data_IF_312149069927
#
_entry.id   IF_312149069927
#
_cell.length_a   1.000
_cell.length_b   1.000
_cell.length_c   1.000
_cell.angle_alpha   90.00
_cell.angle_beta   90.00
_cell.angle_gamma   90.00
#
_symmetry.space_group_name_H-M   'P 1'
#
loop_
_entity.id
_entity.type
_entity.pdbx_description
1 polymer ?
#
# COMPACT_ATOMS: atom_id res chain seq x y z
N UNK A 1 11.37 12.08 13.49
CA UNK A 1 12.29 10.80 12.80
C UNK A 1 11.92 10.92 11.41
N UNK A 2 12.65 10.94 10.68
CA UNK A 2 12.82 11.17 9.45
C UNK A 2 13.14 9.12 8.28
N UNK A 3 11.86 9.10 7.77
CA UNK A 3 11.97 7.62 7.15
C UNK A 3 12.13 7.25 5.78
N UNK A 4 13.66 6.61 5.33
CA UNK A 4 14.10 6.91 4.12
C UNK A 4 14.13 5.23 3.64
N UNK A 5 14.62 5.07 2.25
CA UNK A 5 14.46 4.18 1.46
C UNK A 5 15.13 2.88 2.44
N UNK A 6 16.00 2.68 2.95
CA UNK A 6 16.73 2.07 3.14
C UNK A 6 16.15 1.42 4.62
N UNK A 7 15.14 1.83 5.60
CA UNK A 7 14.63 1.60 6.21
C UNK A 7 13.81 0.63 6.00
N UNK A 8 13.41 0.12 4.81
CA UNK A 8 12.54 -0.60 4.12
C UNK A 8 13.67 -2.22 3.65
N UNK A 9 15.14 -1.54 3.92
CA UNK A 9 15.95 -3.04 3.40
C UNK A 9 15.79 -4.20 4.38
N UNK A 10 15.26 -4.67 5.48
CA UNK A 10 15.41 -5.65 6.70
C UNK A 10 13.82 -6.14 6.31
N UNK A 11 13.82 -7.44 6.40
CA UNK A 11 12.28 -8.35 6.65
C UNK A 11 11.38 -7.35 7.62
N UNK A 12 12.28 -7.19 8.66
CA UNK A 12 11.47 -6.38 9.62
C UNK A 12 12.14 -5.21 10.11
N UNK A 13 11.64 -3.96 9.60
CA UNK A 13 12.83 -2.73 10.06
C UNK A 13 12.09 -1.88 11.40
N UNK A 14 13.17 -2.38 12.25
CA UNK A 14 13.43 -1.84 13.60
C UNK A 14 12.83 -0.86 13.71
N UNK A 15 13.41 0.42 12.51
CA UNK A 15 12.60 1.98 12.71
C UNK A 15 11.04 2.12 12.65
N UNK A 16 10.64 1.19 11.44
CA UNK A 16 9.21 1.09 11.52
C UNK A 16 8.85 0.18 13.20
N UNK A 17 9.23 -0.71 13.75
CA UNK A 17 8.53 -1.35 14.35
C UNK A 17 8.59 -0.25 15.70
N UNK A 18 9.83 0.94 15.71
CA UNK A 18 9.47 1.86 17.06
C UNK A 18 8.41 2.52 16.55
N UNK A 19 8.20 3.14 15.45
CA UNK A 19 7.06 4.10 15.19
C UNK A 19 5.61 3.18 15.41
N UNK A 20 5.78 2.28 15.08
CA UNK A 20 4.66 1.34 14.88
C UNK A 20 3.91 1.01 16.90
N UNK A 21 5.29 1.03 17.79
CA UNK A 21 5.14 1.09 18.92
C UNK A 21 5.17 2.57 19.80
N UNK A 22 5.45 3.28 19.11
CA UNK A 22 4.66 4.37 19.55
C UNK A 22 3.36 5.21 19.22
N UNK A 23 3.05 4.84 18.08
CA UNK A 23 1.68 5.27 17.15
C UNK A 23 0.97 4.21 18.29
N UNK A 24 0.93 3.00 18.31
CA UNK A 24 -0.12 2.15 19.39
C UNK A 24 -0.50 3.01 20.69
N UNK A 25 0.33 2.92 21.66
CA UNK A 25 0.14 3.73 22.98
C UNK A 25 -0.99 5.37 22.94
N UNK A 26 -0.22 5.85 21.36
CA UNK A 26 -1.01 7.15 21.54
C UNK A 26 -2.49 7.23 21.14
N UNK A 27 -3.06 6.04 20.34
CA UNK A 27 -4.00 5.89 19.74
C UNK A 27 -4.75 5.21 21.02
N UNK A 28 -4.62 4.72 21.84
CA UNK A 28 -4.79 4.05 23.10
C UNK A 28 -5.42 4.99 24.55
N UNK A 29 -4.40 6.47 24.29
CA UNK A 29 -4.54 7.09 24.81
C UNK A 29 -5.41 8.14 24.46
N UNK A 30 -5.71 8.34 23.05
CA UNK A 30 -6.62 9.34 22.00
C UNK A 30 -6.85 8.82 20.90
N UNK A 31 -8.68 7.73 21.49
CA UNK A 31 -9.37 7.60 20.29
C UNK A 31 -9.45 8.23 19.10
N UNK A 32 -10.06 9.49 19.63
CA UNK A 32 -9.72 10.58 18.31
C UNK A 32 -8.87 10.99 17.30
N UNK A 33 -7.57 10.55 18.12
CA UNK A 33 -6.50 10.42 16.96
C UNK A 33 -6.54 9.74 15.88
N UNK A 34 -6.59 10.77 14.85
CA UNK A 34 -6.40 9.51 13.15
C UNK A 34 -5.22 8.96 12.52
N UNK A 35 -4.00 9.87 13.76
CA UNK A 35 -2.46 9.74 13.12
C UNK A 35 -2.44 8.12 13.26
N UNK A 36 -2.33 7.43 11.53
CA UNK A 36 -1.91 6.42 11.71
C UNK A 36 -0.84 5.87 10.82
N UNK A 37 -0.25 4.68 11.22
CA UNK A 37 1.67 4.30 10.95
C UNK A 37 1.35 4.51 9.56
N UNK A 38 0.18 4.51 8.51
CA UNK A 38 0.72 4.64 7.04
C UNK A 38 0.95 6.27 7.10
N UNK A 39 0.26 6.72 7.36
CA UNK A 39 -0.14 8.44 7.06
C UNK A 39 1.59 9.03 7.92
N UNK A 40 2.06 8.75 8.86
CA UNK A 40 3.29 8.94 9.58
C UNK A 40 4.23 8.49 8.04
N UNK A 41 4.41 7.55 7.82
CA UNK A 41 5.46 7.24 6.95
C UNK A 41 5.42 7.37 5.39
N UNK A 42 4.33 7.78 4.82
CA UNK A 42 3.85 8.60 3.92
C UNK A 42 4.38 9.97 3.76
N UNK A 43 4.21 10.76 4.99
CA UNK A 43 4.43 11.92 5.24
C UNK A 43 6.13 12.10 5.42
N UNK A 44 6.68 10.76 5.71
CA UNK A 44 8.20 11.08 5.64
C UNK A 44 9.00 10.80 4.22
N UNK A 45 8.00 10.46 3.39
CA UNK A 45 8.60 9.91 2.30
C UNK A 45 7.78 10.89 1.31
N UNK A 46 7.38 11.99 1.45
CA UNK A 46 6.60 13.52 1.08
C UNK A 46 5.60 12.89 -0.07
N UNK A 47 4.68 11.96 1.00
CA UNK A 47 3.58 11.79 0.56
C UNK A 47 3.30 10.30 -0.05
N UNK A 48 2.23 9.29 -0.09
CA UNK A 48 1.76 8.01 -0.73
C UNK A 48 2.66 7.75 -2.23
N UNK A 49 2.66 8.50 -2.93
CA UNK A 49 3.12 8.10 -4.65
C UNK A 49 5.05 7.88 -4.09
N UNK A 50 5.28 8.88 -3.44
CA UNK A 50 6.82 8.65 -2.98
C UNK A 50 7.23 7.76 -2.85
N UNK A 51 5.97 7.33 -1.48
CA UNK A 51 6.35 5.84 -0.47
C UNK A 51 6.16 4.69 -1.42
N UNK A 52 5.02 4.86 -2.29
CA UNK A 52 5.18 3.59 -2.92
C UNK A 52 5.81 3.60 -4.05
N UNK A 53 6.57 3.94 -4.57
CA UNK A 53 7.71 3.78 -5.78
C UNK A 53 9.17 3.06 -4.49
N UNK A 54 8.95 3.42 -3.44
CA UNK A 54 10.19 3.61 -2.86
C UNK A 54 9.54 1.46 -2.22
N UNK A 55 8.84 1.48 -1.94
CA UNK A 55 8.45 0.37 -1.83
C UNK A 55 8.43 -0.97 -2.85
N UNK A 56 7.92 -0.52 -3.83
CA UNK A 56 7.77 -1.32 -5.19
C UNK A 56 9.31 -1.87 -5.63
N UNK A 57 10.00 -0.99 -5.32
CA UNK A 57 11.40 -1.10 -5.71
C UNK A 57 12.49 -1.41 -4.98
N UNK A 58 11.98 -1.56 -3.72
CA UNK A 58 12.27 -2.86 -3.00
C UNK A 58 11.81 -4.17 -2.70
N UNK A 59 10.59 -4.13 -3.35
CA UNK A 59 9.79 -5.15 -3.25
C UNK A 59 10.66 -6.32 -4.49
N UNK A 60 10.98 -5.46 -5.61
CA UNK A 60 11.69 -5.89 -6.78
C UNK A 60 12.51 -6.38 -6.65
N UNK A 61 13.59 -5.49 -5.42
CA UNK A 61 15.20 -6.05 -5.08
C UNK A 61 15.04 -7.71 -4.56
N UNK A 62 13.75 -7.16 -3.63
CA UNK A 62 13.97 -8.46 -2.46
C UNK A 62 13.13 -9.68 -3.57
N UNK A 63 12.63 -9.67 -4.38
CA UNK A 63 11.98 -11.13 -5.09
C UNK A 63 12.84 -11.39 -5.83
N UNK A 64 13.95 -10.85 -6.50
CA UNK A 64 14.91 -11.06 -7.07
C UNK A 64 15.92 -12.23 -6.41
N UNK A 65 16.12 -11.80 -4.93
CA UNK A 65 16.93 -12.76 -4.06
C UNK A 65 15.82 -13.75 -3.38
N UNK A 66 14.78 -13.53 -3.07
CA UNK A 66 14.46 -14.74 -2.37
C UNK A 66 12.52 -14.07 -2.17
N UNK A 67 11.96 -14.66 -3.11
CA UNK A 67 10.32 -14.16 -3.21
C UNK A 67 9.49 -14.62 -1.93
N UNK A 68 9.87 -15.36 -0.82
CA UNK A 68 9.21 -15.76 0.39
C UNK A 68 9.29 -14.65 0.90
N UNK A 69 10.79 -14.67 1.36
CA UNK A 69 10.93 -12.92 2.01
C UNK A 69 10.20 -12.16 1.45
N UNK A 70 10.16 -11.76 0.44
CA UNK A 70 9.81 -10.51 -0.36
C UNK A 70 7.85 -10.18 0.25
N UNK A 71 7.67 -11.39 0.24
CA UNK A 71 5.72 -11.41 0.38
C UNK A 71 5.51 -11.32 1.58
N UNK A 72 6.83 -11.44 2.93
CA UNK A 72 6.60 -11.40 4.24
C UNK A 72 7.41 -10.09 4.84
N UNK A 73 7.73 -9.53 4.05
CA UNK A 73 8.03 -8.77 4.46
C UNK A 73 7.30 -6.87 5.02
N UNK A 74 7.93 -6.14 5.89
CA UNK A 74 7.35 -4.81 5.72
C UNK A 74 6.97 -4.61 4.54
N UNK A 75 7.56 -4.05 3.19
CA UNK A 75 7.30 -3.81 2.27
C UNK A 75 6.17 -4.19 1.86
N UNK A 76 5.65 -5.10 1.74
CA UNK A 76 4.20 -5.97 0.96
C UNK A 76 3.34 -5.53 2.37
N UNK A 77 3.14 -5.58 3.24
CA UNK A 77 2.40 -5.07 4.31
C UNK A 77 2.38 -3.20 4.11
N UNK A 78 2.99 -2.29 3.98
CA UNK A 78 2.90 -1.22 3.29
C UNK A 78 2.20 -1.04 2.00
N UNK A 79 2.74 -2.03 1.46
CA UNK A 79 2.22 -1.53 -0.21
C UNK A 79 0.14 -2.17 -0.20
N UNK A 80 0.05 -3.31 0.84
CA UNK A 80 -1.17 -3.52 0.92
C UNK A 80 -1.83 -2.32 1.40
N UNK A 81 -1.26 -1.68 2.31
CA UNK A 81 -1.92 -0.74 3.28
C UNK A 81 -2.03 0.50 2.55
N UNK A 82 -1.39 0.94 1.26
CA UNK A 82 -1.95 1.95 0.47
C UNK A 82 -2.92 1.66 -0.60
N UNK A 83 -2.94 0.14 -0.94
CA UNK A 83 -3.91 0.11 -2.11
C UNK A 83 -5.02 -0.01 -1.27
N UNK A 84 -5.12 -0.61 -0.22
CA UNK A 84 -6.61 -0.18 0.49
C UNK A 84 -7.25 1.40 0.63
N UNK A 85 -5.85 1.92 1.41
CA UNK A 85 -6.20 3.96 1.22
C UNK A 85 -6.79 3.85 0.26
N UNK A 86 -6.18 3.70 -0.67
CA UNK A 86 -6.57 4.44 -2.58
C UNK A 86 -8.07 3.55 -2.43
N UNK A 87 -8.08 2.31 -2.40
CA UNK A 87 -8.83 1.51 -3.12
C UNK A 87 -10.40 1.55 -1.80
N UNK A 88 -10.76 2.73 -0.96
CA UNK A 88 -11.31 3.06 0.12
C UNK A 88 -11.20 4.43 -0.55
N UNK A 89 -10.60 5.08 -0.93
CA UNK A 89 -10.71 6.58 -1.22
C UNK A 89 -11.04 6.50 -2.76
N UNK A 90 -11.55 5.40 -3.49
CA UNK A 90 -12.02 5.32 -4.88
C UNK A 90 -11.31 5.64 -5.75
N UNK A 91 -9.96 5.59 -5.66
CA UNK A 91 -8.75 5.67 -6.93
C UNK A 91 -8.39 4.89 -8.14
N UNK A 92 -9.35 5.24 -9.27
CA UNK A 92 -9.21 4.64 -10.58
C UNK A 92 -7.73 4.19 -10.94
N UNK A 93 -7.74 2.91 -11.19
CA UNK A 93 -6.33 2.56 -11.76
C UNK A 93 -5.72 3.93 -13.14
N UNK A 94 -7.03 4.29 -14.13
CA UNK A 94 -7.13 4.78 -15.13
C UNK A 94 -6.37 6.64 -14.57
N UNK A 95 -6.99 6.87 -13.67
CA UNK A 95 -7.11 8.47 -13.22
C UNK A 95 -5.44 8.76 -12.45
N UNK A 96 -5.25 7.66 -11.62
CA UNK A 96 -4.25 7.44 -10.99
C UNK A 96 -2.85 7.93 -10.97
N UNK A 97 -2.36 7.87 -11.86
CA UNK A 97 -0.86 8.44 -12.52
C UNK A 97 -1.61 10.26 -11.98
N UNK A 98 -2.29 10.63 -12.50
CA UNK A 98 -2.80 11.98 -12.42
C UNK A 98 -2.94 12.35 -10.46
N UNK A 99 -3.61 11.30 -10.06
CA UNK A 99 -3.82 11.87 -8.72
C UNK A 99 -2.83 11.20 -8.10
N UNK A 100 -1.99 10.01 -8.11
CA UNK A 100 -1.12 10.07 -6.93
C UNK A 100 0.32 10.55 -7.17
N UNK A 101 0.35 10.42 -8.84
CA UNK A 101 1.85 11.49 -8.65
C UNK A 101 1.56 12.42 -9.40
N UNK A 102 0.28 13.15 -9.90
CA UNK A 102 0.84 14.29 -10.67
C UNK A 102 1.29 14.10 -11.95
N UNK A 103 1.49 13.49 -12.47
CA UNK A 103 1.80 13.14 -14.38
C UNK A 103 1.01 12.24 -15.06
N UNK A 104 1.17 12.84 -16.26
CA UNK A 104 0.49 11.55 -17.14
C UNK A 104 1.25 10.38 -17.45
N UNK A 105 0.55 9.28 -18.03
CA UNK A 105 1.15 7.84 -17.87
C UNK A 105 2.16 7.73 -18.98
N UNK A 106 2.06 8.67 -19.99
CA UNK A 106 3.20 8.85 -20.76
C UNK A 106 4.55 9.44 -20.30
N UNK A 107 4.75 9.75 -19.23
CA UNK A 107 5.56 11.12 -18.64
C UNK A 107 5.82 10.37 -17.23
N UNK A 108 5.25 8.93 -17.17
CA UNK A 108 5.38 8.23 -16.12
C UNK A 108 6.97 7.59 -15.94
N UNK A 109 7.46 7.37 -14.75
CA UNK A 109 8.88 6.96 -14.88
C UNK A 109 8.47 5.58 -14.77
N UNK A 110 9.87 4.08 -14.88
CA UNK A 110 9.85 2.51 -14.38
C UNK A 110 9.29 2.45 -12.96
N UNK A 111 8.96 3.12 -12.27
CA UNK A 111 8.74 2.97 -10.57
C UNK A 111 7.17 3.23 -10.63
N UNK A 112 6.97 4.83 -11.14
CA UNK A 112 5.29 5.27 -10.99
C UNK A 112 5.02 3.89 -11.70
N UNK A 113 5.09 3.32 -13.64
CA UNK A 113 4.58 2.43 -13.78
C UNK A 113 4.26 1.34 -12.76
N UNK A 114 5.25 0.51 -12.49
CA UNK A 114 5.29 -0.57 -11.50
C UNK A 114 4.05 -0.13 -10.39
N UNK A 115 4.04 0.67 -10.01
CA UNK A 115 3.05 1.29 -8.55
C UNK A 115 1.51 1.17 -9.63
N UNK A 116 1.68 1.37 -10.17
CA UNK A 116 -0.05 1.23 -11.10
C UNK A 116 -0.26 0.00 -11.36
N UNK A 117 0.55 -0.65 -12.17
CA UNK A 117 0.60 -2.43 -12.48
C UNK A 117 -0.13 -3.01 -11.41
N UNK A 118 0.46 -2.96 -10.31
CA UNK A 118 0.32 -4.07 -9.06
C UNK A 118 -0.75 -3.20 -8.21
N UNK A 119 -1.46 -1.95 -7.88
CA UNK A 119 -2.48 -1.18 -7.85
C UNK A 119 -3.94 -1.89 -8.85
N UNK A 120 -3.88 -1.74 -9.65
CA UNK A 120 -4.21 -2.33 -10.84
C UNK A 120 -4.55 -3.89 -11.02
N UNK A 121 -3.71 -4.58 -10.27
CA UNK A 121 -4.00 -6.10 -10.27
C UNK A 121 -4.83 -6.35 -9.00
N UNK A 122 -4.52 -5.44 -7.70
CA UNK A 122 -5.23 -5.55 -6.20
C UNK A 122 -6.96 -5.08 -6.83
N UNK A 123 -6.67 -4.07 -7.58
CA UNK A 123 -7.98 -3.26 -7.29
C UNK A 123 -9.25 -4.03 -8.18
N UNK A 124 -9.00 -4.73 -9.56
CA UNK A 124 -9.63 -6.14 -10.21
C UNK A 124 -9.69 -7.07 -9.09
N UNK A 125 -8.86 -7.24 -8.42
CA UNK A 125 -9.30 -8.77 -7.68
C UNK A 125 -10.54 -8.27 -6.49
N UNK A 126 -9.98 -7.01 -6.10
CA UNK A 126 -10.94 -6.53 -5.23
C UNK A 126 -12.81 -6.67 -5.77
N UNK A 127 -12.30 -6.24 -7.17
CA UNK A 127 -13.96 -5.84 -7.87
C UNK A 127 -14.40 -7.49 -7.99
N UNK A 128 -13.85 -8.34 -8.50
CA UNK A 128 -14.07 -9.53 -8.66
C UNK A 128 -14.58 -10.22 -7.69
N UNK A 129 -13.86 -9.89 -6.79
CA UNK A 129 -14.40 -10.63 -5.35
C UNK A 129 -15.43 -10.17 -5.04
N UNK A 130 -15.91 -8.86 -5.09
CA UNK A 130 -17.16 -8.07 -4.73
C UNK A 130 -17.96 -8.48 -5.69
N UNK A 131 -18.26 -9.06 -6.62
CA UNK A 131 -18.87 -9.39 -7.85
C UNK A 131 -19.35 -10.42 -7.18
N UNK A 132 -18.50 -11.82 -6.95
CA UNK A 132 -18.67 -13.34 -6.57
C UNK A 132 -19.50 -13.16 -5.68
N UNK A 133 -19.42 -11.94 -4.36
CA UNK A 133 -20.06 -12.11 -3.18
C UNK A 133 -21.30 -11.99 -3.37
N UNK A 134 -22.06 -10.89 -4.46
CA UNK A 134 -23.03 -10.18 -4.79
C UNK A 134 -24.01 -11.30 -5.43
N UNK A 135 -23.17 -11.85 -6.38
CA UNK A 135 -24.03 -13.92 -6.99
C UNK A 135 -24.38 -14.38 -6.08
N UNK A 136 -23.43 -15.02 -4.93
CA UNK A 136 -24.26 -15.75 -4.01
C UNK A 136 -24.95 -15.32 -3.26
N UNK A 137 -25.50 -14.28 -2.84
CA UNK A 137 -26.54 -13.89 -2.17
C UNK A 137 -27.29 -13.70 -2.91
N UNK A 138 -27.65 -13.54 -4.01
CA UNK A 138 -29.01 -13.41 -4.73
C UNK A 138 -29.42 -14.61 -5.06
N UNK A 139 -28.66 -16.12 -5.27
CA UNK A 139 -29.20 -17.40 -5.17
C UNK A 139 -30.22 -17.69 -4.09
N UNK A 140 -31.53 -17.61 -4.78
CA UNK A 140 -32.58 -18.26 -3.48
C UNK A 140 -32.03 -19.60 -2.66
N UNK A 141 -32.05 -19.64 -1.92
CA UNK A 141 -31.54 -21.46 -0.91
C UNK A 141 -33.05 -22.11 -1.32
N UNK A 142 -32.95 -22.91 -2.35
CA UNK A 142 -34.43 -23.95 -2.97
C UNK A 142 -34.67 -24.73 -1.54
N UNK A 143 -36.11 -24.14 -0.67
CA UNK A 143 -36.69 -24.79 -0.23
C UNK A 143 -37.07 -26.07 -0.44
#
# INVERSE_FOLDING_TARGET
MNIEEKDFSHIISPKLEIVKGYIMPLKATNPEDTTDLLSVVSNGFKGDGALAQAIVKKLAMLHSRNPVAAVASTAAEFEMLLFRRWFKSKIDPVSFYRQVFGVEEANAGRWQKAVVRRYTGYYNDKNAATRVSHTVNIIPRRS
#
